data_IF_611278207139
#
_entry.id   IF_611278207139
#
_cell.length_a   1.000
_cell.length_b   1.000
_cell.length_c   1.000
_cell.angle_alpha   90.00
_cell.angle_beta   90.00
_cell.angle_gamma   90.00
#
_symmetry.space_group_name_H-M   'P 1'
#
loop_
_entity.id
_entity.type
_entity.pdbx_description
1 polymer ?
#
# COMPACT_ATOMS: atom_id res chain seq x y z
N UNK A 1 -18.58 -1.13 -1.65
CA UNK A 1 -18.47 0.09 -1.73
C UNK A 1 -18.33 1.18 -2.93
N UNK A 2 -19.06 1.86 -3.76
CA UNK A 2 -18.46 2.66 -5.35
C UNK A 2 -17.38 3.76 -4.60
N UNK A 3 -16.55 3.48 -5.44
CA UNK A 3 -15.37 4.39 -5.86
C UNK A 3 -15.57 6.47 -5.58
N UNK A 4 -16.69 6.38 -5.82
CA UNK A 4 -17.22 7.85 -6.14
C UNK A 4 -18.23 8.08 -5.23
N UNK A 5 -18.65 7.26 -4.28
CA UNK A 5 -19.34 7.59 -3.22
C UNK A 5 -18.81 8.75 -1.83
N UNK A 6 -19.69 9.74 -1.65
CA UNK A 6 -19.27 10.87 -0.63
C UNK A 6 -18.96 10.09 0.50
N UNK A 7 -19.36 8.79 1.64
CA UNK A 7 -18.79 8.67 2.23
C UNK A 7 -17.64 7.86 2.12
N UNK A 8 -17.61 7.08 1.14
CA UNK A 8 -16.05 6.59 1.05
C UNK A 8 -14.62 7.64 0.75
N UNK A 9 -15.08 8.78 -0.27
CA UNK A 9 -14.22 10.26 -0.38
C UNK A 9 -13.87 10.47 0.84
N UNK A 10 -14.85 10.32 1.75
CA UNK A 10 -14.52 11.58 3.08
C UNK A 10 -13.87 10.98 4.10
N UNK A 11 -14.13 9.26 4.22
CA UNK A 11 -13.49 8.83 4.94
C UNK A 11 -12.09 8.12 4.80
N UNK A 12 -11.52 8.11 3.35
CA UNK A 12 -10.57 8.42 2.17
C UNK A 12 -9.69 9.44 2.47
N UNK A 13 -10.04 10.65 2.83
CA UNK A 13 -9.70 11.79 2.97
C UNK A 13 -8.99 12.01 4.29
N UNK A 14 -10.32 11.49 5.40
CA UNK A 14 -9.32 11.16 6.73
C UNK A 14 -8.62 10.53 7.21
N UNK A 15 -8.68 9.14 7.00
CA UNK A 15 -7.34 8.28 6.81
C UNK A 15 -6.29 8.36 6.31
N UNK A 16 -6.45 8.79 5.54
CA UNK A 16 -4.96 9.25 4.47
C UNK A 16 -4.30 10.74 4.44
N UNK A 17 -4.41 11.51 6.30
CA UNK A 17 -4.31 12.28 6.92
C UNK A 17 -3.77 12.12 7.84
N UNK A 18 -3.03 13.69 8.42
CA UNK A 18 -2.40 13.76 9.63
C UNK A 18 -3.86 13.26 10.80
N UNK A 19 -5.00 13.98 10.75
CA UNK A 19 -5.84 13.60 11.49
C UNK A 19 -5.98 12.05 11.74
N UNK A 20 -5.49 11.07 11.01
CA UNK A 20 -5.34 9.70 11.49
C UNK A 20 -3.70 9.31 12.22
N UNK A 21 -4.38 9.35 13.58
CA UNK A 21 -2.44 9.25 13.93
C UNK A 21 -1.92 8.06 13.94
N UNK A 22 -2.69 6.90 12.87
CA UNK A 22 -1.74 5.46 12.34
C UNK A 22 -1.52 6.00 10.87
N UNK A 23 -1.65 7.11 10.17
CA UNK A 23 -1.16 7.33 9.03
C UNK A 23 0.57 8.29 9.48
N UNK A 24 1.31 7.39 8.36
CA UNK A 24 2.88 7.39 8.60
C UNK A 24 3.46 8.20 7.16
N UNK A 25 4.28 9.19 7.13
CA UNK A 25 4.72 9.12 5.79
C UNK A 25 6.65 9.83 6.24
N UNK A 26 7.25 8.39 5.40
CA UNK A 26 8.28 8.85 5.50
C UNK A 26 9.24 8.60 4.10
N UNK A 27 10.63 8.21 4.69
CA UNK A 27 11.33 7.41 3.25
C UNK A 27 11.21 6.84 2.40
N UNK A 28 10.68 5.40 3.22
CA UNK A 28 10.40 4.64 2.15
C UNK A 28 9.24 4.33 1.95
N UNK A 29 8.50 4.57 2.41
CA UNK A 29 6.72 4.82 1.91
C UNK A 29 5.47 5.61 2.74
N UNK A 30 4.29 5.65 2.60
CA UNK A 30 3.61 6.17 3.11
C UNK A 30 2.45 4.90 2.67
N UNK A 31 1.69 5.20 4.15
CA UNK A 31 0.66 3.93 4.25
C UNK A 31 0.14 4.34 5.57
N UNK A 32 -1.30 3.72 5.95
CA UNK A 32 -1.68 2.98 7.45
C UNK A 32 -1.45 1.77 8.03
N UNK A 33 -1.17 2.12 9.34
CA UNK A 33 -0.72 1.10 10.25
C UNK A 33 -1.77 1.29 11.27
N UNK A 34 -1.41 0.73 12.35
CA UNK A 34 -2.51 0.55 13.61
C UNK A 34 -1.88 -0.02 14.87
N UNK A 35 -2.62 0.31 16.13
CA UNK A 35 -1.82 0.06 17.62
C UNK A 35 -0.88 -1.46 17.60
N UNK A 36 -1.43 -2.67 16.66
CA UNK A 36 -0.97 -3.28 17.03
C UNK A 36 0.46 -3.86 16.47
N UNK A 37 1.05 -2.93 15.18
CA UNK A 37 2.09 -2.94 14.95
C UNK A 37 3.04 -1.63 15.64
N UNK A 38 2.52 -0.92 16.11
CA UNK A 38 3.00 0.51 16.41
C UNK A 38 3.50 1.67 16.00
N UNK A 39 3.66 1.94 16.42
CA UNK A 39 4.36 3.98 15.69
C UNK A 39 4.90 3.42 14.56
N UNK A 40 5.07 4.20 13.26
CA UNK A 40 5.85 4.40 12.61
C UNK A 40 5.64 3.55 11.40
N UNK A 41 4.99 2.34 11.56
CA UNK A 41 5.31 0.99 11.03
C UNK A 41 4.00 1.37 9.89
N UNK A 42 4.15 0.66 8.26
CA UNK A 42 2.91 0.75 7.84
C UNK A 42 2.53 -0.45 6.90
N UNK A 43 1.29 -0.74 7.24
CA UNK A 43 0.81 -2.42 6.43
C UNK A 43 1.12 -2.11 4.90
N UNK A 44 1.64 -2.53 4.14
CA UNK A 44 1.42 -3.08 2.93
C UNK A 44 -0.21 -3.49 2.74
N UNK A 45 -0.60 -4.27 3.27
CA UNK A 45 -2.14 -4.92 2.93
C UNK A 45 -2.82 -3.11 2.96
N UNK A 46 -2.03 -1.92 3.62
CA UNK A 46 -3.39 -0.95 3.64
C UNK A 46 -2.65 -0.31 2.00
N UNK A 47 -1.37 -0.13 1.59
CA UNK A 47 -0.79 0.00 0.21
C UNK A 47 -2.18 -0.65 -0.59
N UNK A 48 -2.10 -1.75 -0.52
CA UNK A 48 -2.61 -2.87 -1.52
C UNK A 48 -4.29 -2.00 -1.57
N UNK A 49 -5.12 -1.72 -0.45
CA UNK A 49 -6.06 -1.44 -0.03
C UNK A 49 -6.04 -0.48 -1.33
N UNK A 50 -5.01 0.71 -1.08
CA UNK A 50 -5.60 1.80 -1.57
C UNK A 50 -5.25 1.77 -2.84
N UNK A 51 -4.60 1.23 -3.12
CA UNK A 51 -4.81 0.61 -5.29
C UNK A 51 -5.61 0.08 -5.95
N UNK A 52 -6.33 -0.62 -4.35
CA UNK A 52 -7.85 -0.88 -5.32
C UNK A 52 -8.71 -0.42 -5.42
N UNK A 53 -8.75 0.67 -4.56
CA UNK A 53 -9.96 1.55 -4.31
C UNK A 53 -9.67 3.09 -4.57
N UNK A 54 -9.08 3.04 -5.70
CA UNK A 54 -8.57 4.71 -6.64
C UNK A 54 -8.58 4.50 -8.05
N UNK A 55 -9.33 4.99 -8.66
CA UNK A 55 -9.17 4.72 -10.19
C UNK A 55 -7.81 6.00 -10.78
N UNK A 56 -7.77 6.75 -10.11
CA UNK A 56 -5.93 7.68 -10.65
C UNK A 56 -4.41 6.90 -10.79
N UNK A 57 -4.22 6.63 -12.16
CA UNK A 57 -2.92 6.05 -12.62
C UNK A 57 -2.08 6.24 -12.23
N UNK A 58 -1.52 7.68 -11.48
CA UNK A 58 -0.43 7.97 -10.74
C UNK A 58 -0.44 7.62 -9.26
N UNK A 59 -1.49 7.46 -8.63
CA UNK A 59 -1.99 7.19 -7.59
C UNK A 59 -1.94 5.58 -7.28
N UNK A 60 -2.03 4.41 -8.47
CA UNK A 60 -1.59 3.03 -8.46
C UNK A 60 -0.40 2.92 -9.11
N UNK A 61 0.36 3.74 -9.31
CA UNK A 61 1.75 3.65 -9.78
C UNK A 61 2.52 4.04 -8.63
N UNK A 62 2.39 5.12 -7.75
CA UNK A 62 2.65 5.38 -6.62
C UNK A 62 2.65 3.77 -5.54
N UNK A 63 1.48 3.84 -5.24
CA UNK A 63 1.15 2.48 -4.49
C UNK A 63 1.91 1.38 -4.81
N UNK A 64 2.31 0.69 -6.32
CA UNK A 64 2.85 -0.43 -6.95
C UNK A 64 4.36 -0.16 -6.13
N UNK A 65 4.41 1.23 -6.73
CA UNK A 65 5.96 1.13 -6.81
C UNK A 65 6.26 0.98 -5.32
N UNK A 66 6.17 1.64 -4.17
CA UNK A 66 6.03 1.52 -2.80
C UNK A 66 6.15 0.06 -2.16
N UNK A 67 5.53 -1.05 -2.67
CA UNK A 67 5.41 -1.86 -2.47
C UNK A 67 6.26 -3.00 -2.74
N UNK A 68 6.89 -2.80 -4.27
CA UNK A 68 8.45 -2.87 -4.83
C UNK A 68 9.34 -2.77 -3.96
N UNK A 69 9.09 -1.27 -3.85
CA UNK A 69 11.00 -0.69 -2.84
C UNK A 69 10.36 -1.12 -1.61
N UNK A 70 9.63 -1.65 -0.82
CA UNK A 70 9.81 -2.17 0.42
C UNK A 70 9.84 -3.34 1.01
N UNK A 71 10.09 -3.99 -0.29
CA UNK A 71 10.24 -6.07 -0.01
C UNK A 71 11.53 -6.17 0.57
N UNK A 72 12.62 -4.88 0.43
CA UNK A 72 14.02 -5.49 1.35
C UNK A 72 14.60 -6.63 0.75
N UNK A 73 14.59 -6.45 -0.61
CA UNK A 73 15.16 -7.64 -1.70
C UNK A 73 14.48 -9.08 -1.15
N UNK A 74 13.45 -9.32 -0.47
CA UNK A 74 13.21 -10.25 -0.33
C UNK A 74 12.28 -11.40 -1.30
N UNK A 75 12.05 -10.49 -1.89
CA UNK A 75 10.70 -10.70 -3.04
C UNK A 75 9.39 -11.45 -2.25
N UNK A 76 8.96 -10.74 -0.79
CA UNK A 76 7.71 -11.22 -0.37
C UNK A 76 7.06 -9.72 0.35
N UNK A 77 5.88 -9.50 0.55
CA UNK A 77 5.08 -8.63 1.36
C UNK A 77 4.97 -9.27 2.69
N UNK A 78 5.42 -7.89 3.66
CA UNK A 78 5.59 -8.26 5.09
C UNK A 78 4.46 -7.60 5.78
N UNK A 79 4.50 -8.05 6.81
CA UNK A 79 3.21 -8.07 7.60
C UNK A 79 3.20 -5.94 8.18
N UNK A 80 4.41 -5.80 8.03
CA UNK A 80 4.52 -3.83 8.25
C UNK A 80 6.16 -3.84 8.11
N UNK A 81 6.22 -2.59 7.61
CA UNK A 81 7.53 -1.87 7.74
C UNK A 81 7.77 -0.55 8.09
N UNK A 82 9.29 -0.07 8.57
CA UNK A 82 9.17 1.25 9.12
C UNK A 82 9.08 1.90 8.07
N UNK A 83 8.27 2.86 8.17
CA UNK A 83 8.32 4.12 7.82
C UNK A 83 9.58 4.91 6.63
N UNK A 84 10.48 4.93 7.43
CA UNK A 84 11.87 5.25 6.99
C UNK A 84 13.09 4.33 6.42
N UNK A 85 12.68 3.22 6.78
CA UNK A 85 13.56 1.84 6.88
C UNK A 85 12.90 1.00 6.64
N UNK A 86 12.99 0.50 5.00
CA UNK A 86 12.29 -1.04 4.76
C UNK A 86 13.07 -1.81 4.95
N UNK A 87 13.95 -2.28 5.73
CA UNK A 87 15.05 -3.41 5.81
C UNK A 87 14.38 -3.36 7.27
N UNK A 88 13.66 -2.61 8.23
CA UNK A 88 13.14 -2.89 9.23
C UNK A 88 11.63 -3.35 9.27
N UNK A 89 11.19 -4.52 9.70
CA UNK A 89 9.90 -5.04 8.58
C UNK A 89 9.85 -6.26 9.72
N UNK A 90 8.46 -6.30 10.01
CA UNK A 90 7.86 -7.56 10.90
C UNK A 90 7.56 -8.66 10.12
N UNK A 91 7.66 -10.06 10.40
CA UNK A 91 7.04 -11.06 9.42
C UNK A 91 7.40 -10.58 7.76
N UNK A 92 8.27 -11.30 7.47
CA UNK A 92 9.37 -10.92 5.99
C UNK A 92 8.21 -11.84 5.06
N UNK A 93 7.71 -12.44 5.45
CA UNK A 93 6.61 -13.56 4.66
C UNK A 93 5.62 -13.41 5.33
N UNK A 94 4.59 -12.83 4.69
CA UNK A 94 2.97 -12.73 5.44
C UNK A 94 2.11 -13.02 4.74
N UNK A 95 1.48 -14.13 4.51
CA UNK A 95 0.53 -15.01 4.00
C UNK A 95 -0.68 -14.51 3.16
N UNK A 96 -1.68 -13.54 4.15
CA UNK A 96 -2.78 -12.77 3.54
C UNK A 96 -2.39 -11.32 2.79
N UNK A 97 -0.78 -10.71 3.08
CA UNK A 97 -0.71 -9.81 1.92
C UNK A 97 0.01 -10.21 0.87
N UNK A 98 0.58 -11.15 0.39
CA UNK A 98 1.29 -11.93 -0.57
C UNK A 98 -0.32 -12.18 -1.33
N UNK A 99 -0.91 -12.90 -1.26
CA UNK A 99 -2.04 -12.97 -1.75
C UNK A 99 -3.06 -11.90 -2.00
N UNK A 100 -3.03 -11.16 -1.13
CA UNK A 100 -3.57 -9.57 -1.81
C UNK A 100 -2.63 -9.00 -2.82
N UNK A 101 -1.45 -8.86 -3.10
CA UNK A 101 -0.71 -8.17 -3.87
C UNK A 101 -1.02 -9.15 -5.08
N UNK A 102 -0.88 -10.27 -4.85
CA UNK A 102 -0.80 -11.84 -6.20
C UNK A 102 -2.68 -10.83 -7.13
N UNK A 103 -3.54 -10.84 -6.04
CA UNK A 103 -4.57 -10.52 -6.63
C UNK A 103 -4.67 -9.21 -7.25
N UNK A 104 -4.15 -8.37 -6.50
CA UNK A 104 -3.72 -7.26 -7.26
C UNK A 104 -3.19 -6.73 -8.45
N UNK A 105 -2.41 -7.17 -8.87
CA UNK A 105 -1.56 -7.30 -9.87
C UNK A 105 -2.34 -8.00 -10.86
N UNK A 106 -2.78 -9.35 -10.53
CA UNK A 106 -3.50 -10.24 -11.90
C UNK A 106 -5.17 -8.69 -12.02
N UNK A 107 -5.61 -8.44 -11.09
CA UNK A 107 -6.67 -7.42 -11.86
C UNK A 107 -5.88 -5.98 -12.48
N UNK A 108 -5.02 -5.73 -12.12
CA UNK A 108 -4.50 -4.63 -13.29
C UNK A 108 -4.14 -4.98 -14.59
N UNK A 109 -3.25 -6.17 -14.34
CA UNK A 109 -3.54 -6.81 -15.65
C UNK A 109 -4.78 -6.90 -16.39
N UNK A 110 -5.69 -7.23 -15.86
CA UNK A 110 -7.27 -7.35 -16.31
C UNK A 110 -7.40 -6.21 -16.84
N UNK A 111 -7.34 -5.74 -16.04
CA UNK A 111 -8.00 -4.07 -16.19
C UNK A 111 -7.31 -3.00 -17.47
N UNK A 112 -6.23 -3.72 -17.97
CA UNK A 112 -5.47 -3.26 -19.23
C UNK A 112 -4.64 -2.07 -18.43
N UNK A 113 -3.94 -2.30 -17.50
CA UNK A 113 -2.70 -1.33 -17.10
C UNK A 113 -1.98 -1.77 -16.62
N UNK A 114 -1.18 -2.39 -17.80
CA UNK A 114 -0.06 -3.40 -17.78
C UNK A 114 1.03 -2.43 -17.90
N UNK A 115 1.13 -0.94 -18.87
CA UNK A 115 1.27 -0.21 -19.00
C UNK A 115 2.13 0.74 -17.42
N UNK A 116 1.49 0.80 -16.88
CA UNK A 116 1.55 1.06 -15.18
C UNK A 116 2.41 0.36 -14.62
N UNK A 117 2.47 -1.17 -14.47
CA UNK A 117 3.49 -2.11 -13.80
C UNK A 117 5.01 -2.27 -14.70
N UNK A 118 5.09 -1.88 -16.19
CA UNK A 118 6.38 -1.62 -17.10
C UNK A 118 6.65 -0.39 -16.69
N UNK A 119 6.14 0.87 -16.13
CA UNK A 119 6.71 1.79 -15.94
C UNK A 119 6.58 2.47 -14.84
N UNK A 120 7.72 1.61 -13.47
CA UNK A 120 7.22 1.85 -11.93
C UNK A 120 8.73 3.15 -11.92
N UNK A 121 9.60 3.27 -12.61
CA UNK A 121 10.73 3.91 -12.35
C UNK A 121 11.55 3.33 -11.87
#
# INVERSE_FOLDING_TARGET
VDMDDPVYLNTRKLVLSDANPYFFQGKAGEGIGGPHIGFDFIWPMSIIMRCNTTHDNEEIRKCVKMLRDTDAGTGFMHESFHKDDPGNFTRSWFAWVNTLFGEMIYRLVKEGKVDILNNLG
#
